data_IF_054096853381
#
_entry.id   IF_054096853381
#
_cell.length_a   1.000
_cell.length_b   1.000
_cell.length_c   1.000
_cell.angle_alpha   90.00
_cell.angle_beta   90.00
_cell.angle_gamma   90.00
#
_symmetry.space_group_name_H-M   'P 1'
#
loop_
_entity.id
_entity.type
_entity.pdbx_description
1 polymer ?
#
# COMPACT_ATOMS: atom_id res chain seq x y z
N UNK A 1 -12.84 -31.12 2.93
CA UNK A 1 -13.39 -29.83 2.58
C UNK A 1 -12.38 -28.62 1.87
N UNK A 2 -12.39 -28.23 1.40
CA UNK A 2 -11.28 -26.96 0.84
C UNK A 2 -11.24 -25.84 1.83
N UNK A 3 -10.36 -26.28 2.12
CA UNK A 3 -9.77 -25.06 2.70
C UNK A 3 -10.17 -23.38 2.00
N UNK A 4 -10.46 -22.56 2.65
CA UNK A 4 -11.08 -21.18 2.17
C UNK A 4 -9.96 -20.82 1.08
N UNK A 5 -9.45 -20.69 0.33
CA UNK A 5 -8.92 -20.09 -1.01
C UNK A 5 -8.15 -18.83 0.30
N UNK A 6 -7.41 -18.27 0.25
CA UNK A 6 -7.18 -16.81 0.32
C UNK A 6 -7.36 -15.86 -0.74
N UNK A 7 -7.34 -14.49 -0.45
CA UNK A 7 -7.87 -13.57 -1.92
C UNK A 7 -6.22 -13.57 -2.11
N UNK A 8 -6.64 -14.21 -3.80
CA UNK A 8 -4.87 -13.55 -4.50
C UNK A 8 -4.84 -11.79 -4.06
N UNK A 9 -3.22 -11.66 -4.04
CA UNK A 9 -3.14 -10.24 -3.23
C UNK A 9 -1.78 -9.81 -4.47
N UNK A 10 -1.84 -8.65 -4.81
CA UNK A 10 -0.40 -8.03 -5.49
C UNK A 10 0.03 -6.82 -4.24
N UNK A 11 1.22 -7.56 -3.88
CA UNK A 11 1.82 -6.45 -2.48
C UNK A 11 3.01 -5.43 -3.62
N UNK A 12 2.82 -4.17 -3.51
CA UNK A 12 3.64 -3.11 -4.26
C UNK A 12 4.50 -2.66 -2.57
N UNK A 13 5.74 -3.13 -2.49
CA UNK A 13 5.96 -2.62 -1.03
C UNK A 13 7.36 -1.61 -1.50
N UNK A 14 6.86 -0.28 -1.19
CA UNK A 14 7.87 0.75 -1.24
C UNK A 14 8.98 1.05 -0.12
N UNK A 15 8.67 0.86 0.55
CA UNK A 15 9.82 1.08 2.08
C UNK A 15 9.24 0.38 3.19
N UNK A 16 10.56 -0.34 3.99
CA UNK A 16 11.29 -0.69 3.86
C UNK A 16 11.59 -1.81 2.96
N UNK A 17 12.95 -2.28 1.96
CA UNK A 17 13.26 -3.66 1.49
C UNK A 17 11.65 -3.77 0.39
N UNK A 18 12.48 -2.78 -0.33
CA UNK A 18 11.54 -2.33 -1.90
C UNK A 18 11.31 -3.95 -2.08
N UNK A 19 9.79 -3.80 -2.68
CA UNK A 19 10.00 -5.42 -3.39
C UNK A 19 8.80 -5.78 -4.10
N UNK A 20 8.47 -6.72 -4.50
CA UNK A 20 7.02 -7.51 -4.80
C UNK A 20 6.38 -8.65 -4.55
N UNK A 21 5.86 -8.86 -3.61
CA UNK A 21 5.05 -10.39 -3.37
C UNK A 21 3.77 -10.50 -4.02
N UNK A 22 3.70 -11.56 -4.83
CA UNK A 22 2.31 -12.30 -5.81
C UNK A 22 1.37 -13.13 -4.69
N UNK A 23 0.60 -13.36 -4.41
CA UNK A 23 0.07 -14.63 -3.21
C UNK A 23 -1.15 -15.21 -4.13
N UNK A 24 -1.14 -16.42 -4.66
CA UNK A 24 -2.27 -16.98 -5.05
C UNK A 24 -2.12 -18.17 -4.79
N UNK A 25 -3.61 -18.95 -5.12
CA UNK A 25 -3.28 -20.29 -5.13
C UNK A 25 -2.70 -21.51 -6.36
N UNK A 26 -2.01 -22.40 -5.61
CA UNK A 26 -1.36 -23.58 -6.61
C UNK A 26 -2.04 -24.63 -6.30
N UNK A 27 -1.82 -25.83 -7.30
CA UNK A 27 -2.11 -26.69 -6.76
C UNK A 27 -0.84 -27.34 -6.04
N UNK A 28 -0.73 -28.20 -5.03
CA UNK A 28 0.01 -29.17 -4.20
C UNK A 28 0.39 -29.90 -5.35
N UNK A 29 1.68 -30.35 -5.12
CA UNK A 29 2.08 -31.62 -5.95
C UNK A 29 1.94 -32.97 -5.66
N UNK A 30 1.26 -33.81 -6.30
CA UNK A 30 0.53 -34.98 -5.48
C UNK A 30 -0.48 -35.52 -6.11
N UNK A 31 -1.72 -36.57 -5.96
CA UNK A 31 -2.35 -37.46 -6.11
C UNK A 31 -3.59 -36.52 -5.37
N UNK A 32 -3.59 -36.16 -4.61
CA UNK A 32 -4.80 -35.60 -3.75
C UNK A 32 -5.04 -33.85 -4.90
N UNK A 33 -6.48 -33.58 -4.68
CA UNK A 33 -6.70 -32.39 -5.45
C UNK A 33 -6.84 -30.98 -3.72
N UNK A 34 -5.84 -30.95 -4.19
CA UNK A 34 -5.40 -29.49 -2.88
C UNK A 34 -4.68 -28.48 -3.43
N UNK A 35 -5.42 -27.37 -2.70
CA UNK A 35 -4.86 -26.01 -3.51
C UNK A 35 -4.35 -25.19 -2.24
N UNK A 36 -2.95 -24.48 -1.78
CA UNK A 36 -2.66 -23.67 -1.18
C UNK A 36 -1.96 -22.68 -1.84
N UNK A 37 -2.11 -21.91 -0.92
CA UNK A 37 -1.35 -20.37 -1.01
C UNK A 37 0.21 -20.21 -1.29
N UNK A 38 0.79 -19.82 -2.55
CA UNK A 38 1.77 -19.97 -3.05
C UNK A 38 2.16 -18.20 -2.71
N UNK A 39 3.26 -17.67 -2.62
CA UNK A 39 4.16 -16.31 -2.61
C UNK A 39 4.96 -16.09 -3.73
N UNK A 40 5.18 -15.70 -4.98
CA UNK A 40 6.12 -15.12 -5.47
C UNK A 40 6.79 -13.48 -5.05
N UNK A 41 7.83 -13.45 -4.80
CA UNK A 41 8.39 -12.63 -4.11
C UNK A 41 9.96 -12.33 -4.91
N UNK A 42 9.62 -10.54 -5.26
CA UNK A 42 10.95 -9.91 -5.50
C UNK A 42 11.21 -9.10 -4.74
N UNK A 43 12.51 -9.03 -4.48
CA UNK A 43 13.29 -8.11 -3.62
C UNK A 43 14.58 -7.59 -4.08
N UNK A 44 14.28 -5.86 -3.88
CA UNK A 44 15.45 -4.92 -4.84
C UNK A 44 16.76 -5.14 -4.41
N UNK A 45 16.48 -5.46 -3.22
CA UNK A 45 17.84 -4.76 -2.86
C UNK A 45 18.79 -6.33 -2.93
N UNK A 46 17.95 -7.23 -2.93
CA UNK A 46 18.84 -8.70 -3.80
C UNK A 46 19.32 -8.67 -4.72
N UNK A 47 18.33 -8.02 -5.48
CA UNK A 47 18.48 -8.45 -6.77
C UNK A 47 19.48 -7.46 -7.56
N UNK A 48 19.66 -6.26 -7.26
CA UNK A 48 20.49 -5.50 -7.27
C UNK A 48 21.47 -5.07 -6.43
N UNK A 49 22.98 -4.87 -6.95
CA UNK A 49 24.01 -4.48 -5.85
C UNK A 49 24.06 -2.48 -6.04
N UNK A 50 23.77 -2.00 -6.37
CA UNK A 50 23.69 -0.40 -6.30
C UNK A 50 21.90 0.26 -5.66
N UNK A 51 22.59 0.95 -4.87
CA UNK A 51 21.77 1.12 -4.17
C UNK A 51 20.54 2.51 -4.68
N UNK A 52 19.52 2.39 -4.74
CA UNK A 52 18.85 3.23 -4.89
C UNK A 52 18.71 4.97 -4.85
N UNK A 53 18.67 5.53 -6.01
CA UNK A 53 18.91 6.92 -5.94
C UNK A 53 17.96 7.54 -4.42
N UNK A 54 18.72 8.25 -3.75
CA UNK A 54 17.36 9.22 -3.05
C UNK A 54 16.73 9.79 -3.74
N UNK A 55 15.28 10.03 -2.98
CA UNK A 55 14.52 10.59 -3.49
C UNK A 55 14.80 12.20 -4.27
N UNK A 56 15.20 12.89 -3.05
CA UNK A 56 15.30 14.37 -3.79
C UNK A 56 16.49 14.35 -4.92
N UNK A 57 17.57 13.01 -4.72
CA UNK A 57 18.41 13.34 -5.92
C UNK A 57 17.99 13.44 -7.47
N UNK A 58 17.27 11.89 -7.42
CA UNK A 58 16.00 12.12 -8.33
C UNK A 58 15.51 13.33 -9.30
N UNK A 59 14.80 13.44 -8.34
CA UNK A 59 13.78 14.94 -8.61
C UNK A 59 14.25 16.08 -8.92
N UNK A 60 16.08 16.54 -8.28
CA UNK A 60 16.79 17.67 -8.97
C UNK A 60 17.21 17.11 -10.02
N UNK A 61 17.74 15.99 -10.63
CA UNK A 61 17.87 14.84 -11.86
C UNK A 61 17.02 15.46 -12.68
N UNK A 62 15.81 15.21 -12.39
CA UNK A 62 15.03 15.31 -13.48
C UNK A 62 14.41 16.94 -13.64
N UNK A 63 14.81 17.99 -13.30
CA UNK A 63 14.47 19.02 -12.91
C UNK A 63 15.69 19.49 -14.05
N UNK A 64 17.04 19.48 -13.56
CA UNK A 64 18.05 19.71 -14.59
C UNK A 64 17.92 18.94 -16.21
N UNK A 65 17.28 17.41 -16.25
CA UNK A 65 17.26 17.53 -17.48
C UNK A 65 15.62 18.17 -18.12
N UNK A 66 14.80 19.10 -17.92
CA UNK A 66 13.80 19.31 -17.60
C UNK A 66 12.66 18.02 -18.07
N UNK A 67 12.53 16.82 -17.16
CA UNK A 67 11.44 15.79 -17.23
C UNK A 67 10.56 16.49 -16.33
N UNK A 68 9.12 16.38 -16.43
CA UNK A 68 8.56 17.08 -15.34
C UNK A 68 7.31 15.42 -14.88
N UNK A 69 7.56 14.18 -15.39
CA UNK A 69 6.80 13.01 -14.88
C UNK A 69 6.22 12.55 -13.34
N UNK A 70 7.62 13.35 -12.69
CA UNK A 70 7.12 12.98 -10.99
C UNK A 70 6.92 13.97 -10.55
N UNK A 71 6.48 15.38 -11.48
CA UNK A 71 6.12 16.09 -10.97
C UNK A 71 4.60 16.42 -10.58
N UNK A 72 3.60 16.10 -10.14
CA UNK A 72 1.98 16.91 -9.73
C UNK A 72 1.98 17.83 -10.62
N UNK A 73 0.58 17.65 -11.33
CA UNK A 73 0.31 18.96 -12.19
C UNK A 73 -0.83 19.80 -11.54
N UNK A 74 -0.47 21.36 -11.90
CA UNK A 74 -1.65 21.98 -11.17
C UNK A 74 -3.10 21.55 -10.92
N UNK A 75 -3.66 20.77 -11.92
CA UNK A 75 -5.01 20.08 -11.96
C UNK A 75 -5.00 18.92 -11.04
N UNK A 76 -4.29 18.25 -10.98
CA UNK A 76 -4.31 17.04 -10.01
C UNK A 76 -3.92 17.32 -8.43
N UNK A 77 -3.69 18.95 -8.41
CA UNK A 77 -3.17 19.28 -7.36
C UNK A 77 -4.50 19.83 -6.42
N UNK A 78 -5.06 20.77 -7.46
CA UNK A 78 -6.34 21.23 -7.39
C UNK A 78 -7.92 19.89 -7.33
N UNK A 79 -7.85 19.05 -8.28
CA UNK A 79 -8.83 17.77 -7.70
C UNK A 79 -8.70 17.10 -6.68
N UNK A 80 -7.03 17.13 -6.11
CA UNK A 80 -6.43 16.69 -4.27
C UNK A 80 -7.31 17.37 -3.64
N UNK A 81 -7.36 18.69 -3.05
CA UNK A 81 -7.58 18.79 -2.49
C UNK A 81 -9.63 19.43 -2.82
N UNK A 82 -9.68 19.32 -3.43
CA UNK A 82 -11.55 19.00 -3.60
C UNK A 82 -11.94 17.97 -2.53
N UNK A 83 -11.07 16.60 -2.64
CA UNK A 83 -11.28 15.63 -2.26
C UNK A 83 -11.00 16.06 -0.66
N UNK A 84 -10.28 16.75 0.12
CA UNK A 84 -9.53 16.88 1.19
C UNK A 84 -10.17 18.48 2.37
N UNK A 85 -10.48 19.32 1.44
CA UNK A 85 -11.12 20.27 1.84
C UNK A 85 -12.35 19.93 2.69
N UNK A 86 -13.66 19.00 2.34
CA UNK A 86 -14.63 18.44 3.10
C UNK A 86 -14.63 17.79 3.94
N UNK A 87 -13.42 17.07 4.23
CA UNK A 87 -12.84 16.22 5.04
C UNK A 87 -12.27 16.89 6.26
N UNK A 88 -11.79 18.37 6.09
CA UNK A 88 -10.95 19.05 7.12
C UNK A 88 -12.19 20.29 7.47
N UNK A 89 -12.81 20.25 6.81
CA UNK A 89 -14.53 21.35 7.29
C UNK A 89 -15.07 20.74 8.18
N UNK A 90 -15.27 19.42 7.69
CA UNK A 90 -16.02 18.38 8.47
C UNK A 90 -15.14 18.23 9.96
N UNK A 91 -13.65 18.16 10.18
CA UNK A 91 -13.47 17.99 11.30
C UNK A 91 -13.23 19.43 12.05
N UNK A 92 -13.25 20.56 11.44
CA UNK A 92 -13.16 22.01 12.22
C UNK A 92 -14.28 22.04 12.96
N UNK A 93 -15.45 21.65 12.49
CA UNK A 93 -16.93 21.83 12.98
C UNK A 93 -17.09 20.64 14.27
N UNK A 94 -17.06 19.42 14.10
CA UNK A 94 -17.02 18.50 14.57
C UNK A 94 -16.16 17.75 15.43
N UNK A 95 -15.19 18.12 15.55
CA UNK A 95 -14.12 17.78 16.62
C UNK A 95 -13.04 17.23 16.04
N UNK A 96 -12.01 16.16 16.96
CA UNK A 96 -11.49 15.91 16.65
C UNK A 96 -10.91 14.38 16.11
N UNK A 97 -9.83 13.88 15.06
CA UNK A 97 -9.96 12.42 15.34
C UNK A 97 -9.68 11.78 16.17
N UNK A 98 -10.25 9.97 16.12
CA UNK A 98 -9.89 9.00 17.54
C UNK A 98 -8.98 9.07 17.76
N UNK A 99 -8.62 8.73 19.06
CA UNK A 99 -6.42 8.47 19.45
C UNK A 99 -6.41 7.06 19.84
N UNK A 100 -4.94 6.78 19.66
CA UNK A 100 -4.96 5.17 19.85
C UNK A 100 -3.59 5.62 20.21
N UNK A 101 -3.01 4.41 20.89
CA UNK A 101 -1.59 4.61 21.48
C UNK A 101 -0.29 4.34 20.38
N UNK A 102 0.63 5.17 20.76
CA UNK A 102 1.57 5.00 20.14
C UNK A 102 1.98 3.68 19.99
N UNK A 103 2.53 3.42 18.88
CA UNK A 103 3.64 1.91 18.37
C UNK A 103 2.26 1.39 17.61
N UNK A 104 0.80 1.21 18.10
CA UNK A 104 -0.08 0.53 17.51
C UNK A 104 -0.89 1.32 15.96
N UNK A 105 -1.05 0.45 15.25
CA UNK A 105 -1.64 0.80 14.32
C UNK A 105 -2.49 1.57 13.72
N UNK A 106 -3.63 2.12 15.24
CA UNK A 106 -4.20 3.28 14.55
C UNK A 106 -5.43 2.46 15.70
N UNK A 107 -7.28 3.63 15.56
CA UNK A 107 -8.08 3.31 16.59
C UNK A 107 -8.68 2.11 15.87
N UNK A 108 -9.33 1.72 17.00
CA UNK A 108 -10.63 0.44 16.62
C UNK A 108 -11.19 0.82 15.73
N UNK A 109 -11.70 2.09 15.85
CA UNK A 109 -13.27 2.61 14.28
C UNK A 109 -12.35 2.43 12.93
N UNK A 110 -10.92 2.40 12.73
CA UNK A 110 -10.63 2.27 11.12
C UNK A 110 -10.80 0.36 11.11
N UNK A 111 -10.56 -0.32 11.96
CA UNK A 111 -11.03 -2.07 11.55
C UNK A 111 -12.23 -2.16 11.54
N UNK A 112 -13.40 -1.07 12.11
CA UNK A 112 -14.59 -1.59 11.78
C UNK A 112 -15.64 -0.39 10.33
N UNK A 113 -14.49 0.09 10.29
CA UNK A 113 -14.83 0.87 8.78
C UNK A 113 -14.53 0.00 7.74
N UNK A 114 -13.33 -1.02 7.47
CA UNK A 114 -13.18 -2.12 6.49
C UNK A 114 -13.72 -2.60 6.86
N UNK A 115 -14.27 -3.12 7.97
CA UNK A 115 -15.21 -4.78 8.24
C UNK A 115 -16.75 -4.50 7.88
N UNK A 116 -17.26 -3.00 7.77
CA UNK A 116 -18.56 -2.20 6.68
C UNK A 116 -18.58 -3.14 5.78
N UNK A 117 -17.55 -3.09 4.84
CA UNK A 117 -17.44 -3.39 3.56
C UNK A 117 -16.52 -5.51 3.10
N UNK A 118 -16.45 -5.71 4.48
CA UNK A 118 -16.16 -7.23 4.38
C UNK A 118 -14.63 -7.27 4.08
N UNK A 119 -13.65 -6.09 4.66
CA UNK A 119 -12.09 -5.83 4.61
C UNK A 119 -11.58 -5.70 5.35
N UNK A 120 -10.38 -6.41 5.23
CA UNK A 120 -9.72 -6.17 6.64
C UNK A 120 -8.32 -5.27 6.12
N UNK A 121 -7.29 -4.84 6.98
CA UNK A 121 -5.97 -4.50 6.91
C UNK A 121 -5.28 -5.70 6.94
N UNK A 122 -4.24 -5.84 5.71
CA UNK A 122 -3.31 -6.96 5.52
C UNK A 122 -2.01 -6.57 6.59
N UNK A 123 -2.09 -5.38 6.70
CA UNK A 123 -1.03 -5.63 7.96
C UNK A 123 -1.31 -4.27 9.07
N UNK A 124 -2.33 -5.14 10.29
CA UNK A 124 -2.91 -4.09 11.06
C UNK A 124 -1.69 -4.63 12.35
#
# INVERSE_FOLDING_TARGET
>A
ATEELGQNAIVIRVQPDEGITVRFGSKVPGTSMEIRDVSMDFAYGESFTESSPEAYERLILDVLLGDANLFPRHQEVEESWKILDPIEEYWAAHGTPAQYASGSWGPSEADEMLARDGRSWRRP
#
